data_IF_970376020409
#
_entry.id   IF_970376020409
#
_cell.length_a   1.000
_cell.length_b   1.000
_cell.length_c   1.000
_cell.angle_alpha   90.00
_cell.angle_beta   90.00
_cell.angle_gamma   90.00
#
_symmetry.space_group_name_H-M   'P 1'
#
loop_
_entity.id
_entity.type
_entity.pdbx_description
1 polymer ?
#
# COMPACT_ATOMS: atom_id res chain seq x y z
N UNK A 1 11.72 -1.00 -18.81
CA UNK A 1 11.88 -1.76 -17.69
C UNK A 1 11.34 -3.14 -16.96
N UNK A 2 11.88 -4.03 -17.34
CA UNK A 2 11.51 -5.69 -17.22
C UNK A 2 12.20 -5.64 -15.36
N UNK A 3 11.52 -5.69 -14.54
CA UNK A 3 11.68 -6.23 -13.47
C UNK A 3 11.84 -7.42 -13.70
N UNK A 4 12.94 -8.06 -13.31
CA UNK A 4 13.32 -9.59 -13.43
C UNK A 4 13.67 -9.86 -11.69
N UNK A 5 12.84 -11.24 -11.69
CA UNK A 5 13.14 -11.66 -10.34
C UNK A 5 14.48 -11.70 -10.13
N UNK A 6 14.77 -11.82 -8.59
CA UNK A 6 16.15 -12.20 -7.70
C UNK A 6 15.49 -13.25 -6.60
N UNK A 7 16.94 -13.63 -6.08
CA UNK A 7 16.68 -14.54 -4.77
C UNK A 7 16.30 -14.30 -4.12
N UNK A 8 15.54 -13.39 -3.56
CA UNK A 8 14.88 -12.68 -2.66
C UNK A 8 13.38 -11.83 -3.04
N UNK A 9 13.04 -11.45 -4.51
CA UNK A 9 11.54 -11.14 -4.61
C UNK A 9 11.56 -11.56 -6.31
N UNK A 10 10.06 -11.61 -5.89
CA UNK A 10 9.41 -11.77 -7.47
C UNK A 10 8.39 -11.04 -7.74
N UNK A 11 8.30 -10.67 -9.14
CA UNK A 11 7.54 -9.86 -9.97
C UNK A 11 6.37 -10.59 -9.83
N UNK A 12 5.12 -10.69 -9.38
CA UNK A 12 3.41 -10.83 -9.57
C UNK A 12 3.20 -10.06 -10.79
N UNK A 13 2.56 -11.44 -11.24
CA UNK A 13 1.68 -10.34 -12.53
C UNK A 13 0.34 -11.27 -12.95
N UNK A 14 -0.02 -12.53 -11.92
CA UNK A 14 -1.24 -12.53 -12.01
C UNK A 14 -2.55 -11.79 -11.59
N UNK A 15 -2.25 -10.41 -10.99
CA UNK A 15 -3.55 -9.87 -10.48
C UNK A 15 -3.73 -8.58 -11.79
N UNK A 16 -4.35 -7.77 -10.90
CA UNK A 16 -4.76 -6.53 -12.32
C UNK A 16 -4.06 -5.94 -12.51
N UNK A 17 -2.84 -5.56 -11.69
CA UNK A 17 -1.59 -5.01 -11.34
C UNK A 17 -0.05 -5.31 -11.02
N UNK A 18 0.75 -5.46 -11.68
CA UNK A 18 2.10 -6.23 -10.94
C UNK A 18 2.29 -5.44 -10.20
N UNK A 19 3.23 -6.25 -8.88
CA UNK A 19 3.58 -6.28 -7.77
C UNK A 19 4.57 -7.15 -7.23
N UNK A 20 5.68 -6.66 -6.09
CA UNK A 20 6.10 -7.48 -5.95
C UNK A 20 6.11 -8.25 -4.14
N UNK A 21 7.01 -9.66 -4.43
CA UNK A 21 6.58 -10.47 -3.02
C UNK A 21 8.51 -10.32 -2.83
N UNK A 22 8.51 -10.56 -1.42
CA UNK A 22 9.48 -10.79 -1.09
C UNK A 22 9.38 -12.57 -0.53
N UNK A 23 10.12 -13.37 -1.11
CA UNK A 23 10.19 -14.66 -1.04
C UNK A 23 10.55 -15.07 0.54
N UNK A 24 11.23 -14.71 1.33
CA UNK A 24 10.93 -15.08 2.82
C UNK A 24 9.93 -14.80 3.25
N UNK A 25 8.71 -14.02 3.14
CA UNK A 25 7.88 -13.69 3.66
C UNK A 25 6.80 -14.89 2.58
N UNK A 26 6.49 -15.31 1.32
CA UNK A 26 5.28 -16.04 0.94
C UNK A 26 5.30 -17.39 1.96
N UNK A 27 6.39 -17.81 2.02
CA UNK A 27 6.31 -19.32 2.84
C UNK A 27 5.94 -19.25 4.49
N UNK A 28 5.42 -17.66 4.87
CA UNK A 28 4.54 -17.75 6.13
C UNK A 28 3.45 -17.67 5.93
N UNK A 29 2.42 -18.83 6.28
CA UNK A 29 1.22 -19.17 6.13
C UNK A 29 0.10 -18.17 6.26
N UNK A 30 0.62 -17.03 7.36
CA UNK A 30 -0.29 -16.26 7.86
C UNK A 30 -0.07 -14.67 7.41
N UNK A 31 1.20 -14.31 6.65
CA UNK A 31 1.44 -13.43 6.09
C UNK A 31 0.85 -13.35 4.16
N UNK A 32 0.28 -11.76 4.30
CA UNK A 32 0.04 -11.25 2.74
C UNK A 32 0.52 -10.39 2.76
N UNK A 33 1.65 -10.21 1.75
CA UNK A 33 2.41 -8.87 1.43
C UNK A 33 2.29 -8.49 0.29
N UNK A 34 2.67 -7.35 -0.18
CA UNK A 34 3.01 -6.83 -1.33
C UNK A 34 3.40 -5.68 -1.60
N UNK A 35 4.26 -5.15 -2.54
CA UNK A 35 4.95 -3.85 -2.37
C UNK A 35 4.32 -3.66 -4.32
N UNK A 36 3.71 -2.61 -4.12
CA UNK A 36 3.33 -2.21 -5.64
C UNK A 36 4.54 -1.21 -6.19
N UNK A 37 4.35 -2.11 -7.54
CA UNK A 37 5.07 -1.08 -8.83
C UNK A 37 4.53 0.51 -9.16
N UNK A 38 5.01 0.93 -9.85
CA UNK A 38 4.53 2.06 -10.78
C UNK A 38 3.18 1.88 -12.23
N UNK A 39 2.92 0.66 -11.99
CA UNK A 39 2.93 0.28 -13.46
C UNK A 39 1.24 -0.63 -13.37
N UNK A 40 0.36 -0.27 -14.33
CA UNK A 40 -0.88 -0.90 -14.77
C UNK A 40 -2.04 0.14 -13.75
N UNK A 41 -1.81 0.90 -13.22
CA UNK A 41 -2.96 2.16 -12.90
C UNK A 41 -3.29 3.20 -13.99
N UNK A 42 -4.37 4.01 -13.26
CA UNK A 42 -4.74 4.73 -14.50
C UNK A 42 -4.64 6.21 -14.06
N UNK A 43 -3.46 6.80 -13.45
CA UNK A 43 -3.39 7.98 -13.03
C UNK A 43 -1.93 8.17 -14.42
N UNK A 44 -1.98 9.76 -14.34
CA UNK A 44 -1.38 9.57 -16.01
C UNK A 44 -0.81 11.17 -15.65
N UNK A 45 0.31 11.39 -16.52
CA UNK A 45 1.46 12.64 -16.76
C UNK A 45 2.30 11.99 -15.79
N UNK A 46 2.98 12.69 -14.50
CA UNK A 46 3.43 13.08 -13.49
C UNK A 46 3.42 11.62 -12.65
N UNK A 47 1.92 11.17 -12.25
CA UNK A 47 1.26 10.78 -11.45
C UNK A 47 1.47 9.18 -12.15
N UNK A 48 1.89 8.54 -13.21
CA UNK A 48 1.43 7.29 -13.90
C UNK A 48 2.14 6.28 -13.86
N UNK A 49 1.52 5.59 -13.19
CA UNK A 49 0.19 4.96 -13.43
C UNK A 49 -0.26 4.62 -12.53
N UNK A 50 0.43 4.12 -11.64
CA UNK A 50 -0.34 3.11 -10.26
C UNK A 50 -0.26 4.13 -8.76
N UNK A 51 -0.25 5.48 -9.06
CA UNK A 51 0.07 6.75 -7.87
C UNK A 51 -0.95 6.00 -6.37
N UNK A 52 -0.39 5.91 -5.74
CA UNK A 52 -0.66 5.78 -4.51
C UNK A 52 -0.84 6.51 -3.36
N UNK A 53 -0.36 8.18 -3.62
CA UNK A 53 0.30 8.58 -2.42
C UNK A 53 -0.89 9.68 -1.91
N UNK A 54 -0.59 10.89 -0.71
CA UNK A 54 -1.91 11.38 -0.81
C UNK A 54 -1.96 13.18 -1.10
N UNK A 55 -3.04 13.63 -1.21
CA UNK A 55 -3.20 14.97 -2.42
C UNK A 55 -2.68 16.08 -1.15
N UNK A 56 -1.77 15.83 -0.04
CA UNK A 56 -1.25 16.70 0.33
C UNK A 56 -0.28 17.68 0.15
N UNK A 57 0.21 17.25 -1.26
CA UNK A 57 0.85 18.23 -2.23
C UNK A 57 0.55 19.37 -3.06
N UNK A 58 1.25 20.32 -3.03
CA UNK A 58 0.78 21.43 -4.18
C UNK A 58 0.64 20.44 -5.47
N UNK A 59 1.10 19.41 -5.71
CA UNK A 59 0.65 18.78 -7.42
C UNK A 59 0.41 17.37 -6.52
N UNK A 60 -1.44 17.24 -6.75
CA UNK A 60 -1.97 16.02 -6.58
C UNK A 60 -2.72 15.46 -7.64
N UNK A 61 -2.57 14.15 -7.71
CA UNK A 61 -3.83 13.64 -8.51
C UNK A 61 -5.46 13.29 -7.97
N UNK A 62 -6.14 13.01 -8.81
CA UNK A 62 -7.48 12.95 -8.63
C UNK A 62 -7.63 12.20 -7.74
N UNK A 63 -8.50 12.35 -6.41
CA UNK A 63 -8.68 11.13 -5.49
C UNK A 63 -9.76 9.76 -6.23
N UNK A 64 -10.50 10.01 -7.46
CA UNK A 64 -10.56 8.88 -7.72
C UNK A 64 -9.62 7.92 -8.43
N UNK A 65 -8.30 8.77 -9.15
CA UNK A 65 -7.33 7.75 -9.44
C UNK A 65 -6.60 7.13 -8.63
N UNK A 66 -6.73 7.73 -7.25
CA UNK A 66 -6.28 7.28 -6.33
C UNK A 66 -6.77 6.31 -5.55
N UNK A 67 -8.20 6.38 -5.65
CA UNK A 67 -9.09 5.10 -4.98
C UNK A 67 -9.02 4.27 -6.07
N UNK A 68 -9.18 4.48 -7.54
CA UNK A 68 -9.58 3.15 -8.14
C UNK A 68 -7.82 2.65 -8.34
N UNK A 69 -6.89 2.94 -8.28
CA UNK A 69 -5.16 2.41 -8.08
C UNK A 69 -5.12 1.54 -6.54
N UNK A 70 -6.00 2.00 -5.51
CA UNK A 70 -6.01 1.17 -4.37
C UNK A 70 -6.36 -0.32 -4.61
N UNK A 71 -7.83 0.09 -5.07
CA UNK A 71 -8.47 -1.18 -5.55
C UNK A 71 -7.85 -2.08 -6.35
N UNK A 72 -7.41 -1.65 -7.80
CA UNK A 72 -6.23 -2.36 -8.08
C UNK A 72 -4.97 -3.23 -7.44
N UNK A 73 -4.15 -2.10 -6.52
CA UNK A 73 -3.41 -2.85 -6.07
C UNK A 73 -3.73 -4.02 -4.68
N UNK A 74 -4.80 -3.80 -4.09
CA UNK A 74 -5.50 -4.58 -3.00
C UNK A 74 -6.37 -6.19 -3.64
N UNK A 75 -6.76 -6.24 -4.80
CA UNK A 75 -7.40 -7.34 -5.87
C UNK A 75 -6.17 -7.99 -5.71
N UNK A 76 -4.90 -7.39 -6.61
CA UNK A 76 -3.90 -8.09 -6.64
C UNK A 76 -2.77 -8.84 -5.50
N UNK A 77 -3.03 -8.26 -4.56
CA UNK A 77 -2.18 -8.46 -3.48
C UNK A 77 -3.09 -9.78 -3.13
N UNK A 78 -4.39 -9.74 -3.32
CA UNK A 78 -5.56 -10.42 -2.52
C UNK A 78 -5.82 -9.72 -0.96
N UNK A 79 -5.97 -8.67 -0.80
CA UNK A 79 -6.37 -7.65 0.44
C UNK A 79 -7.77 -7.24 0.51
N UNK A 80 -8.16 -7.31 1.14
CA UNK A 80 -9.61 -6.35 1.33
C UNK A 80 -9.28 -4.81 1.06
N UNK A 81 -10.03 -3.86 0.31
CA UNK A 81 -9.82 -2.27 0.70
C UNK A 81 -10.07 -1.89 1.86
N UNK A 82 -11.42 -2.26 2.36
CA UNK A 82 -11.45 -2.00 3.62
C UNK A 82 -10.70 -2.89 5.12
N UNK A 83 -9.73 -3.55 4.49
CA UNK A 83 -9.04 -3.62 5.85
C UNK A 83 -7.67 -2.72 5.80
N UNK A 84 -7.87 -2.21 4.80
CA UNK A 84 -6.48 -1.33 5.03
C UNK A 84 -6.47 0.13 5.93
N UNK A 85 -5.12 -0.30 7.32
CA UNK A 85 -4.90 1.38 7.57
C UNK A 85 -3.94 1.93 7.38
N UNK A 86 -3.94 2.76 6.46
CA UNK A 86 -3.17 4.04 6.17
C UNK A 86 -2.17 4.58 7.37
N UNK A 87 -0.85 4.86 6.82
CA UNK A 87 0.18 5.71 8.13
C UNK A 87 0.42 7.20 7.88
N UNK A 88 0.13 8.26 8.85
CA UNK A 88 -0.11 9.75 8.51
C UNK A 88 1.69 10.22 8.56
N UNK A 89 2.38 9.21 7.57
CA UNK A 89 4.02 9.37 7.65
C UNK A 89 4.17 11.20 7.46
N UNK A 90 5.31 11.20 8.65
CA UNK A 90 5.95 12.72 9.07
C UNK A 90 7.74 12.60 8.67
N UNK A 91 8.05 12.07 8.71
CA UNK A 91 9.25 11.28 8.84
C UNK A 91 9.31 11.69 10.29
N UNK A 92 8.94 10.56 11.65
CA UNK A 92 8.92 11.06 12.32
C UNK A 92 9.22 9.53 13.04
N UNK A 93 9.78 8.98 14.23
CA UNK A 93 9.76 7.23 14.50
C UNK A 93 8.63 6.78 15.28
N UNK A 94 7.39 7.62 15.13
CA UNK A 94 5.88 6.78 16.15
C UNK A 94 5.77 5.76 15.48
N UNK A 95 5.01 4.62 16.52
CA UNK A 95 4.89 3.70 15.93
C UNK A 95 3.53 3.27 16.52
N UNK A 96 2.05 2.84 15.57
CA UNK A 96 1.32 2.24 16.59
C UNK A 96 0.60 1.27 16.26
N UNK A 97 -0.11 0.76 17.47
CA UNK A 97 -0.87 -0.31 17.11
C UNK A 97 -1.92 -0.31 16.72
N UNK A 98 -2.54 -1.01 15.82
CA UNK A 98 -3.69 -1.16 15.43
C UNK A 98 -4.23 -2.48 15.22
N UNK A 99 -5.46 -2.25 15.05
CA UNK A 99 -6.59 -3.50 15.30
C UNK A 99 -7.90 -3.21 14.29
N UNK A 100 -9.15 -4.19 14.67
CA UNK A 100 -9.89 -4.05 13.87
C UNK A 100 -10.78 -3.13 13.79
N UNK A 101 -10.82 -1.78 14.58
CA UNK A 101 -11.18 -0.89 14.99
C UNK A 101 -10.97 0.14 14.03
N UNK A 102 -9.98 -0.25 13.32
CA UNK A 102 -8.88 0.97 12.45
C UNK A 102 -9.14 0.56 10.91
N UNK A 103 -9.67 -0.36 10.78
CA UNK A 103 -10.18 -0.72 9.64
C UNK A 103 -10.69 0.31 8.66
N UNK A 104 -10.30 0.29 7.64
CA UNK A 104 -10.07 1.94 6.80
C UNK A 104 -9.99 2.83 6.87
N UNK A 105 -8.98 3.21 8.00
CA UNK A 105 -8.60 4.54 8.38
C UNK A 105 -7.43 4.66 7.02
N UNK A 106 -7.66 5.93 6.49
CA UNK A 106 -7.28 6.75 5.64
C UNK A 106 -7.42 5.92 3.94
N UNK A 107 -8.36 5.18 4.25
CA UNK A 107 -9.20 4.86 2.31
C UNK A 107 -10.48 5.33 2.88
N UNK A 108 -11.43 4.48 3.58
CA UNK A 108 -12.74 4.54 3.56
C UNK A 108 -13.31 5.31 4.22
N UNK A 109 -12.58 5.45 5.71
CA UNK A 109 -12.71 6.00 6.66
C UNK A 109 -11.62 6.88 6.81
N UNK A 110 -12.09 8.67 7.53
CA UNK A 110 -10.93 9.25 8.10
C UNK A 110 -9.89 8.96 9.55
N UNK A 111 -8.85 9.43 9.50
CA UNK A 111 -7.72 8.67 10.25
C UNK A 111 -8.31 9.86 11.60
N UNK A 112 -8.03 8.75 12.42
CA UNK A 112 -8.47 9.98 14.37
C UNK A 112 -6.77 9.81 14.79
N UNK A 113 -5.68 9.61 13.96
CA UNK A 113 -4.28 9.78 14.37
C UNK A 113 -3.53 10.78 13.35
N UNK A 114 -2.54 11.28 13.84
CA UNK A 114 -1.46 12.10 12.96
C UNK A 114 -0.31 11.59 13.54
N UNK A 115 0.54 11.97 12.32
CA UNK A 115 2.08 11.48 12.60
C UNK A 115 2.39 10.49 13.06
N UNK A 116 1.95 9.25 12.68
CA UNK A 116 2.38 8.14 12.33
C UNK A 116 3.33 7.34 11.10
N UNK A 117 4.51 7.14 11.36
CA UNK A 117 5.61 6.87 10.78
C UNK A 117 5.47 5.02 10.26
N UNK A 118 5.18 4.52 11.25
CA UNK A 118 5.04 3.37 11.91
C UNK A 118 3.87 2.71 11.89
N UNK A 119 3.44 1.28 11.47
CA UNK A 119 2.11 0.68 12.20
C UNK A 119 2.81 -1.13 12.62
N UNK A 120 1.94 -1.48 13.46
CA UNK A 120 1.93 -3.35 13.79
C UNK A 120 0.93 -3.56 13.99
N UNK A 121 0.68 -4.66 14.21
CA UNK A 121 -1.01 -5.49 14.29
C UNK A 121 -0.45 -6.98 15.17
N UNK A 122 -1.00 -7.21 15.92
CA UNK A 122 -1.57 -8.63 16.13
C UNK A 122 -3.11 -9.31 15.33
N UNK A 123 -3.52 -8.57 15.26
CA UNK A 123 -4.90 -8.89 14.68
C UNK A 123 -4.90 -9.27 13.07
N UNK A 124 -5.93 -10.51 12.63
CA UNK A 124 -5.55 -11.23 11.72
C UNK A 124 -6.70 -9.99 10.79
N UNK A 125 -6.53 -10.25 9.44
CA UNK A 125 -7.06 -9.49 8.55
C UNK A 125 -7.31 -7.72 8.25
N UNK A 126 -5.93 -6.95 9.16
CA UNK A 126 -5.60 -6.13 8.90
C UNK A 126 -4.43 -5.69 8.20
N UNK A 127 -4.60 -4.61 7.14
CA UNK A 127 -3.64 -4.69 6.16
C UNK A 127 -2.97 -3.15 6.23
N UNK A 128 -1.65 -3.35 6.95
CA UNK A 128 -0.65 -2.13 7.16
C UNK A 128 -0.03 -1.98 6.23
N UNK A 129 -0.28 -0.52 5.65
CA UNK A 129 -0.23 0.38 4.33
C UNK A 129 0.61 2.01 4.64
N UNK A 130 2.02 1.81 4.14
CA UNK A 130 3.33 2.85 3.81
C UNK A 130 2.94 2.96 2.72
N UNK A 131 4.12 4.40 2.38
CA UNK A 131 3.95 5.04 1.18
C UNK A 131 5.51 5.71 1.01
N UNK A 132 5.84 5.33 -0.08
CA UNK A 132 7.51 5.33 -0.74
C UNK A 132 7.09 6.19 -2.08
N UNK A 133 7.97 7.12 -1.92
CA UNK A 133 9.19 7.37 -3.40
C UNK A 133 10.53 7.90 -3.02
N UNK A 134 11.50 6.87 -3.14
CA UNK A 134 13.08 7.23 -2.95
C UNK A 134 12.96 6.76 -1.24
N UNK A 135 12.10 6.72 -0.32
CA UNK A 135 12.16 6.51 1.12
C UNK A 135 12.68 5.50 1.55
N UNK A 136 13.32 4.82 2.94
CA UNK A 136 13.04 3.32 3.09
C UNK A 136 12.91 3.46 4.52
#
# INVERSE_FOLDING_TARGET
MLLNDSNNTRLNNSGRVPYLEFTPLIDIPFITHGFSTRLGGVSTGMFSSLNLGSGSSVYHDSFDNIKENFIRITESIGVEPDSLVISDQVHKTVVRLVNNNDRGKGFTVPRDYKEIDGLITNTPNVTLVTKYADCV
#
